data_IF_217877407899
#
_entry.id   IF_217877407899
#
_cell.length_a   1.000
_cell.length_b   1.000
_cell.length_c   1.000
_cell.angle_alpha   90.00
_cell.angle_beta   90.00
_cell.angle_gamma   90.00
#
_symmetry.space_group_name_H-M   'P 1'
#
loop_
_entity.id
_entity.type
_entity.pdbx_description
1 polymer ?
#
# COMPACT_ATOMS: atom_id res chain seq x y z
N UNK A 1 -13.67 31.00 63.19
CA UNK A 1 -13.23 31.35 61.81
C UNK A 1 -12.63 29.01 60.95
N UNK A 2 -14.01 29.33 60.25
CA UNK A 2 -14.28 28.35 59.70
C UNK A 2 -13.79 27.89 58.28
N UNK A 3 -12.64 27.42 57.60
CA UNK A 3 -11.91 27.20 56.89
C UNK A 3 -12.92 26.24 56.10
N UNK A 4 -13.24 26.03 54.60
CA UNK A 4 -13.73 25.31 54.20
C UNK A 4 -12.73 25.09 52.58
N UNK A 5 -12.15 23.80 53.08
CA UNK A 5 -11.54 22.74 51.87
C UNK A 5 -12.55 22.77 50.82
N UNK A 6 -12.39 23.04 49.42
CA UNK A 6 -12.97 22.92 48.58
C UNK A 6 -12.01 21.97 47.43
N UNK A 7 -12.47 20.64 47.83
CA UNK A 7 -11.43 19.54 46.70
C UNK A 7 -12.40 19.84 45.51
N UNK A 8 -11.64 20.08 44.24
CA UNK A 8 -11.96 20.05 42.55
C UNK A 8 -11.48 18.57 42.88
N UNK A 9 -12.96 17.59 41.87
CA UNK A 9 -12.32 16.04 41.30
C UNK A 9 -12.37 16.37 40.17
N UNK A 10 -11.38 16.66 39.23
CA UNK A 10 -10.76 16.51 37.86
C UNK A 10 -10.85 14.91 37.50
N UNK A 11 -12.13 14.63 37.15
CA UNK A 11 -12.46 13.61 36.38
C UNK A 11 -11.69 13.84 35.21
N UNK A 12 -10.88 12.60 34.44
CA UNK A 12 -9.82 12.81 33.62
C UNK A 12 -10.38 11.73 32.51
N UNK A 13 -11.65 12.24 31.64
CA UNK A 13 -11.71 11.45 30.88
C UNK A 13 -11.20 10.91 29.78
N UNK A 14 -9.96 10.22 29.94
CA UNK A 14 -9.32 8.99 28.77
C UNK A 14 -10.38 8.64 27.88
N UNK A 15 -9.91 9.05 26.42
CA UNK A 15 -10.95 8.85 24.90
C UNK A 15 -10.29 7.43 25.14
N UNK A 16 -11.24 6.57 25.54
CA UNK A 16 -11.12 5.38 24.63
C UNK A 16 -11.11 5.14 23.64
N UNK A 17 -9.79 5.01 22.41
CA UNK A 17 -9.65 4.75 21.04
C UNK A 17 -10.50 3.51 21.46
N UNK A 18 -11.48 2.87 20.76
CA UNK A 18 -12.23 1.61 20.61
C UNK A 18 -10.68 1.20 19.40
N UNK A 19 -10.42 0.39 19.39
CA UNK A 19 -9.83 -0.16 18.25
C UNK A 19 -10.47 -0.87 17.17
N UNK A 20 -10.29 -0.50 16.22
CA UNK A 20 -11.03 -1.27 15.13
C UNK A 20 -10.98 -2.36 14.93
N UNK A 21 -12.30 -3.22 15.47
CA UNK A 21 -11.97 -4.91 15.00
C UNK A 21 -11.13 -5.05 13.66
N UNK A 22 -10.25 -5.84 13.37
CA UNK A 22 -10.01 -5.90 12.16
C UNK A 22 -10.12 -7.37 11.91
N UNK A 23 -11.27 -7.36 10.98
CA UNK A 23 -11.68 -8.88 10.58
C UNK A 23 -10.90 -9.44 9.78
N UNK A 24 -10.11 -10.17 10.38
CA UNK A 24 -9.27 -11.39 10.16
C UNK A 24 -9.66 -11.97 9.68
N UNK A 25 -10.99 -13.06 10.29
CA UNK A 25 -11.83 -14.72 10.18
C UNK A 25 -11.94 -14.54 8.37
N UNK A 26 -12.30 -13.32 7.36
CA UNK A 26 -12.93 -13.77 5.86
C UNK A 26 -11.48 -12.96 5.52
N UNK A 27 -10.49 -13.71 4.33
CA UNK A 27 -9.89 -13.00 3.32
C UNK A 27 -10.54 -11.54 2.53
N UNK A 28 -12.06 -12.20 2.13
CA UNK A 28 -12.75 -10.76 1.52
C UNK A 28 -12.73 -9.86 1.98
N UNK A 29 -13.39 -9.76 3.54
CA UNK A 29 -14.03 -8.54 4.24
C UNK A 29 -12.41 -7.74 4.58
N UNK A 30 -11.00 -8.63 4.84
CA UNK A 30 -10.04 -8.30 5.36
C UNK A 30 -9.32 -7.39 4.09
N UNK A 31 -9.53 -7.42 3.22
CA UNK A 31 -9.02 -7.32 1.54
C UNK A 31 -9.83 -5.16 1.37
N UNK A 32 -11.11 -6.02 1.10
CA UNK A 32 -12.30 -4.79 1.63
C UNK A 32 -11.70 -3.48 1.88
N UNK A 33 -11.47 -4.14 3.31
CA UNK A 33 -10.74 -2.65 4.56
C UNK A 33 -9.57 -2.33 4.11
N UNK A 34 -8.08 -3.45 4.46
CA UNK A 34 -7.45 -2.79 4.19
C UNK A 34 -6.56 -2.04 2.52
N UNK A 35 -7.44 -3.01 1.34
CA UNK A 35 -6.62 -2.18 -0.33
C UNK A 35 -7.24 -0.56 0.19
N UNK A 36 -8.15 -0.31 0.55
CA UNK A 36 -8.62 1.05 0.63
C UNK A 36 -7.16 1.63 1.46
N UNK A 37 -7.07 1.29 2.39
CA UNK A 37 -6.10 1.49 3.53
C UNK A 37 -4.84 1.91 3.00
N UNK A 38 -4.04 0.74 2.35
CA UNK A 38 -2.78 0.33 1.76
C UNK A 38 -2.90 1.03 0.07
N UNK A 39 -3.83 1.42 -0.45
CA UNK A 39 -3.92 2.43 -1.35
C UNK A 39 -3.43 3.76 -1.14
N UNK A 40 -4.63 4.32 -0.13
CA UNK A 40 -4.18 5.61 0.34
C UNK A 40 -2.56 6.39 0.89
N UNK A 41 -2.45 5.31 1.72
CA UNK A 41 -0.95 5.25 2.05
C UNK A 41 0.08 5.52 1.18
N UNK A 42 -0.06 4.65 -0.22
CA UNK A 42 0.56 4.91 -0.96
C UNK A 42 0.67 6.10 -1.95
N UNK A 43 0.06 6.37 -1.72
CA UNK A 43 -0.83 7.82 -2.60
C UNK A 43 -0.43 8.88 -1.92
N UNK A 44 -0.29 8.79 -0.24
CA UNK A 44 0.46 9.36 0.83
C UNK A 44 2.07 10.01 0.65
N UNK A 45 2.36 9.12 -0.23
CA UNK A 45 4.28 9.52 -0.51
C UNK A 45 4.16 10.35 -1.50
N UNK A 46 3.03 10.69 -2.61
CA UNK A 46 3.21 11.61 -3.48
C UNK A 46 3.90 12.90 -2.44
N UNK A 47 4.98 13.64 -3.25
CA UNK A 47 5.16 14.87 -2.96
C UNK A 47 6.94 14.41 -2.20
N UNK A 48 7.00 12.92 -1.63
CA UNK A 48 8.09 12.89 -0.91
C UNK A 48 9.42 12.40 -1.92
N UNK A 49 10.76 12.76 -1.73
CA UNK A 49 11.77 13.24 -1.92
C UNK A 49 12.21 11.63 -2.86
N UNK A 50 12.35 11.17 -3.89
CA UNK A 50 12.56 9.85 -4.66
C UNK A 50 13.73 9.51 -3.39
N UNK A 51 13.95 8.23 -2.87
CA UNK A 51 14.79 7.46 -2.31
C UNK A 51 13.99 7.27 -0.35
N UNK A 52 12.62 8.28 -0.37
CA UNK A 52 12.39 8.31 1.35
C UNK A 52 11.58 6.91 1.58
N UNK A 53 12.77 6.65 2.69
CA UNK A 53 12.62 5.17 3.31
C UNK A 53 11.28 5.42 4.33
N UNK A 54 10.19 4.55 4.21
CA UNK A 54 9.38 4.45 4.30
C UNK A 54 9.24 3.53 5.89
N UNK A 55 8.62 3.63 6.83
CA UNK A 55 8.70 2.58 7.88
C UNK A 55 7.86 1.29 7.68
N UNK A 56 6.87 2.14 6.63
CA UNK A 56 5.92 0.71 6.13
C UNK A 56 4.78 1.52 6.60
N UNK A 57 3.05 0.70 6.23
CA UNK A 57 2.07 0.71 6.84
C UNK A 57 1.52 -0.48 7.12
N UNK A 58 1.05 -0.14 8.65
CA UNK A 58 0.62 -1.08 9.74
C UNK A 58 -1.07 -1.61 9.39
N UNK A 59 -1.12 -2.73 8.29
CA UNK A 59 -2.47 -2.98 8.74
C UNK A 59 -3.04 -3.60 9.93
N UNK A 60 -4.36 -3.64 10.25
CA UNK A 60 -5.40 -3.79 11.59
C UNK A 60 -4.86 -5.14 12.10
N UNK A 61 -4.27 -6.51 11.59
CA UNK A 61 -4.06 -7.40 12.02
C UNK A 61 -2.37 -6.96 12.91
N UNK A 62 -1.75 -5.90 12.50
CA UNK A 62 -0.46 -6.01 13.02
C UNK A 62 0.37 -6.31 12.03
N UNK A 63 0.40 -6.72 10.93
CA UNK A 63 1.27 -6.64 9.91
C UNK A 63 2.07 -5.52 9.47
N UNK A 64 2.96 -4.94 8.67
CA UNK A 64 3.95 -4.21 8.71
C UNK A 64 3.93 -4.47 6.31
N UNK A 65 3.03 -3.43 5.91
CA UNK A 65 3.31 -3.36 4.30
C UNK A 65 4.48 -2.28 3.89
N UNK A 66 5.23 -2.66 2.96
CA UNK A 66 6.24 -2.09 2.78
C UNK A 66 7.67 -1.21 3.61
N UNK A 67 7.38 -2.31 5.07
CA UNK A 67 8.39 -1.38 5.78
C UNK A 67 10.19 -2.12 4.83
N UNK A 68 10.86 -0.42 5.21
CA UNK A 68 11.86 -0.89 4.76
C UNK A 68 12.04 -0.44 3.40
N UNK A 69 11.13 -0.47 2.43
CA UNK A 69 11.17 0.44 1.34
C UNK A 69 11.42 1.40 1.10
N UNK A 70 12.14 1.99 -0.25
CA UNK A 70 12.20 3.32 -0.16
C UNK A 70 11.72 3.72 -1.89
N UNK A 71 10.96 4.58 -1.65
CA UNK A 71 9.91 5.11 -2.81
C UNK A 71 10.75 6.03 -3.55
N UNK A 72 9.90 5.84 -4.79
CA UNK A 72 11.29 6.41 -5.71
C UNK A 72 10.71 7.60 -6.85
N UNK A 73 9.44 7.64 -6.53
CA UNK A 73 8.12 8.43 -7.44
C UNK A 73 7.06 7.52 -8.05
N UNK A 74 5.90 8.27 -8.45
CA UNK A 74 5.10 7.93 -9.36
C UNK A 74 5.01 8.13 -10.94
N UNK A 75 5.17 6.67 -11.39
CA UNK A 75 5.40 6.83 -13.15
C UNK A 75 4.23 7.57 -13.48
N UNK A 76 4.85 8.55 -14.74
CA UNK A 76 3.81 9.64 -15.47
C UNK A 76 3.10 8.86 -16.77
N UNK A 77 2.53 9.83 -17.50
CA UNK A 77 1.88 9.41 -18.48
C UNK A 77 1.13 8.10 -18.47
N UNK A 78 0.36 7.48 -17.52
CA UNK A 78 -0.73 6.64 -17.23
C UNK A 78 -1.82 6.79 -17.82
N UNK A 79 -3.08 6.16 -18.27
CA UNK A 79 -4.03 6.32 -18.46
C UNK A 79 -4.83 6.55 -17.47
N UNK A 80 -6.08 6.70 -17.43
CA UNK A 80 -7.07 7.30 -16.42
C UNK A 80 -7.34 6.28 -15.80
N UNK A 81 -7.32 6.22 -14.93
CA UNK A 81 -7.25 5.86 -13.41
C UNK A 81 -6.13 4.74 -12.54
N UNK A 82 -4.92 4.62 -14.07
CA UNK A 82 -3.81 3.77 -13.76
C UNK A 82 -3.01 4.10 -12.38
N UNK A 83 -2.58 3.82 -11.67
CA UNK A 83 -2.09 4.39 -10.57
C UNK A 83 -0.49 2.71 -10.74
N UNK A 84 0.44 3.68 -10.56
CA UNK A 84 1.95 2.98 -10.92
C UNK A 84 2.95 3.74 -9.79
N UNK A 85 3.52 3.17 -8.56
CA UNK A 85 4.69 3.97 -8.11
C UNK A 85 6.11 2.81 -8.08
N UNK A 86 6.94 3.72 -8.28
CA UNK A 86 8.00 2.79 -7.64
C UNK A 86 8.77 2.91 -6.74
N UNK A 87 9.16 1.67 -6.23
CA UNK A 87 10.20 1.48 -4.75
C UNK A 87 11.34 0.71 -5.12
N UNK A 88 12.39 0.99 -4.31
CA UNK A 88 13.31 -0.03 -4.23
C UNK A 88 13.46 -0.90 -2.90
N UNK A 89 13.38 -2.50 -3.18
CA UNK A 89 13.49 -3.01 -2.16
C UNK A 89 14.99 -4.00 -2.05
N UNK A 90 15.74 -3.68 -1.06
CA UNK A 90 17.30 -3.78 -1.04
C UNK A 90 17.97 -3.05 -2.51
N UNK A 91 18.53 -4.29 -3.50
CA UNK A 91 18.74 -3.80 -4.63
C UNK A 91 17.92 -3.86 -6.07
N UNK A 92 16.78 -4.37 -5.45
CA UNK A 92 15.96 -4.44 -6.49
C UNK A 92 14.81 -3.08 -6.84
N UNK A 93 14.37 -2.74 -7.98
CA UNK A 93 13.08 -1.76 -8.70
C UNK A 93 12.22 -3.09 -8.19
N UNK A 94 10.98 -2.32 -7.25
CA UNK A 94 9.35 -3.03 -7.71
C UNK A 94 8.36 -1.90 -8.26
N UNK A 95 7.48 -2.37 -8.92
CA UNK A 95 6.26 -1.15 -8.62
C UNK A 95 5.18 -1.83 -8.10
N UNK A 96 4.60 -1.03 -7.23
CA UNK A 96 3.28 -1.26 -6.91
C UNK A 96 1.98 -0.77 -7.51
N UNK A 97 1.39 -1.74 -8.08
CA UNK A 97 0.16 -0.76 -9.04
C UNK A 97 -1.26 -1.22 -9.09
N UNK A 98 -2.00 -0.78 -9.48
CA UNK A 98 -3.29 -0.25 -9.30
C UNK A 98 -4.45 0.07 -10.77
N UNK A 99 -5.69 -0.37 -10.67
CA UNK A 99 -6.23 0.45 -11.47
C UNK A 99 -7.89 0.82 -11.13
N UNK A 100 -7.95 1.67 -10.77
CA UNK A 100 -9.57 2.36 -10.22
C UNK A 100 -10.55 1.67 -11.33
N UNK A 101 -12.01 1.59 -10.12
CA UNK A 101 -12.95 1.29 -11.00
C UNK A 101 -13.35 2.27 -11.91
N UNK A 102 -13.72 1.78 -13.21
CA UNK A 102 -14.16 1.94 -14.81
C UNK A 102 -12.51 2.22 -15.21
N UNK A 103 -11.21 2.18 -14.86
CA UNK A 103 -9.85 2.67 -15.55
C UNK A 103 -10.07 1.78 -16.66
N UNK A 104 -8.60 1.86 -16.95
CA UNK A 104 -8.37 1.36 -18.51
C UNK A 104 -7.32 0.46 -17.83
N UNK A 105 -7.51 -0.84 -18.39
CA UNK A 105 -6.62 -2.00 -17.78
C UNK A 105 -5.20 -1.80 -17.95
N UNK A 106 -3.96 -2.08 -16.79
CA UNK A 106 -2.96 -1.99 -17.23
C UNK A 106 -1.73 -3.05 -17.56
N UNK A 107 -1.50 -2.94 -18.67
CA UNK A 107 -0.52 -4.19 -19.22
C UNK A 107 0.31 -4.41 -17.98
N UNK A 108 0.95 -5.47 -17.77
CA UNK A 108 1.97 -6.20 -16.97
C UNK A 108 3.39 -6.27 -17.82
N UNK A 109 4.49 -5.78 -16.94
CA UNK A 109 5.51 -6.13 -18.09
C UNK A 109 6.13 -7.39 -17.80
N UNK A 110 6.15 -8.00 -18.63
CA UNK A 110 7.10 -9.72 -18.77
C UNK A 110 8.39 -9.60 -18.05
N UNK A 111 8.12 -10.95 -17.35
CA UNK A 111 9.48 -11.63 -16.54
C UNK A 111 10.37 -11.04 -18.14
N UNK A 112 12.00 -10.97 -17.38
CA UNK A 112 12.94 -10.53 -18.63
C UNK A 112 13.69 -11.92 -18.97
N UNK A 113 13.46 -12.79 -20.31
CA UNK A 113 13.46 -13.82 -21.25
C UNK A 113 14.84 -14.63 -20.29
N UNK A 114 15.82 -14.09 -19.53
CA UNK A 114 17.21 -14.54 -18.97
C UNK A 114 16.84 -15.16 -17.86
N UNK A 115 16.27 -14.50 -16.97
CA UNK A 115 15.28 -15.11 -15.41
C UNK A 115 14.29 -16.06 -15.73
N UNK A 116 14.23 -16.87 -14.95
CA UNK A 116 13.22 -17.92 -15.04
C UNK A 116 12.93 -17.42 -13.53
N UNK A 117 11.55 -17.06 -13.76
CA UNK A 117 10.16 -16.24 -12.57
C UNK A 117 8.73 -16.79 -12.31
N UNK A 118 9.47 -16.93 -11.26
CA UNK A 118 7.72 -18.05 -10.93
C UNK A 118 6.50 -17.29 -10.96
N UNK A 119 6.48 -15.94 -11.13
CA UNK A 119 5.33 -14.59 -11.07
C UNK A 119 6.06 -13.28 -11.73
N UNK A 120 5.40 -12.41 -12.40
CA UNK A 120 5.43 -11.62 -12.75
C UNK A 120 4.84 -10.39 -11.87
N UNK A 121 3.60 -10.95 -10.97
CA UNK A 121 3.04 -9.89 -10.15
C UNK A 121 2.45 -10.96 -9.13
N UNK A 122 2.38 -9.75 -7.82
CA UNK A 122 1.79 -10.30 -6.85
C UNK A 122 0.41 -9.84 -5.92
N UNK A 123 -0.48 -10.27 -5.58
CA UNK A 123 -1.19 -9.10 -4.94
C UNK A 123 -0.81 -8.83 -3.51
N UNK A 124 -0.36 -7.84 -3.23
CA UNK A 124 0.28 -6.65 -2.12
C UNK A 124 -0.23 -7.20 -0.66
N UNK A 125 -1.41 -7.92 -0.56
CA UNK A 125 -1.97 -8.36 0.84
C UNK A 125 -2.33 -9.60 0.98
N UNK A 126 -2.93 -10.34 0.05
CA UNK A 126 -2.72 -11.65 0.22
C UNK A 126 -1.77 -12.69 -0.28
N UNK A 127 -0.58 -12.01 -1.10
CA UNK A 127 0.42 -12.71 -1.72
C UNK A 127 -0.17 -13.49 -2.39
N UNK A 128 -1.21 -13.64 -3.39
CA UNK A 128 -1.46 -14.25 -4.06
C UNK A 128 -0.75 -14.34 -5.80
N UNK A 129 -0.24 -15.23 -5.80
CA UNK A 129 0.00 -15.06 -7.33
C UNK A 129 -1.26 -14.07 -8.50
N UNK A 130 -0.55 -12.96 -8.88
CA UNK A 130 -1.53 -12.28 -10.17
C UNK A 130 -1.16 -12.66 -11.20
N UNK A 131 -2.26 -13.87 -11.75
CA UNK A 131 -1.67 -14.82 -12.94
C UNK A 131 -2.76 -13.82 -14.48
N UNK A 132 -3.07 -12.51 -14.14
CA UNK A 132 -3.62 -12.00 -15.37
C UNK A 132 -2.56 -11.16 -16.38
N UNK A 133 -2.89 -11.06 -17.47
CA UNK A 133 -1.57 -10.32 -18.59
C UNK A 133 -1.89 -8.83 -18.26
N UNK A 134 -2.61 -8.23 -17.51
CA UNK A 134 -3.11 -6.67 -17.42
C UNK A 134 -3.69 -6.25 -15.55
N UNK A 135 -3.25 -5.80 -15.10
CA UNK A 135 -4.56 -5.28 -14.10
C UNK A 135 -5.50 -4.63 -14.40
N UNK A 136 -6.75 -5.56 -13.57
CA UNK A 136 -8.17 -5.05 -14.09
C UNK A 136 -8.32 -3.75 -13.64
N UNK A 137 -9.45 -2.74 -13.41
CA UNK A 137 -9.95 -2.04 -12.86
C UNK A 137 -11.01 -2.26 -11.95
N UNK A 138 -11.02 -1.78 -10.50
CA UNK A 138 -11.13 -2.46 -8.89
C UNK A 138 -10.27 -3.47 -8.29
N UNK A 139 -9.06 -4.00 -8.93
CA UNK A 139 -8.31 -4.98 -7.80
C UNK A 139 -7.35 -4.23 -7.14
N UNK A 140 -6.92 -4.97 -6.11
CA UNK A 140 -6.13 -4.22 -4.98
C UNK A 140 -4.84 -3.80 -5.46
N UNK A 141 -3.74 -3.14 -4.61
CA UNK A 141 -2.79 -3.27 -5.36
C UNK A 141 -1.84 -4.41 -5.61
N UNK A 142 -1.26 -4.34 -6.48
CA UNK A 142 -0.69 -5.34 -7.26
C UNK A 142 1.70 -4.77 -7.05
N UNK A 143 1.51 -5.88 -6.43
CA UNK A 143 3.70 -5.63 -6.43
C UNK A 143 3.67 -6.26 -7.63
N UNK A 144 4.54 -5.41 -8.82
CA UNK A 144 4.91 -6.29 -10.07
C UNK A 144 6.50 -6.25 -9.92
N UNK A 145 6.75 -7.47 -9.79
CA UNK A 145 8.47 -7.70 -9.33
C UNK A 145 9.40 -7.02 -10.93
N UNK A 146 8.81 -7.43 -11.68
CA UNK A 146 9.97 -6.22 -13.24
C UNK A 146 9.05 -4.95 -13.79
N UNK A 147 9.26 -4.06 -12.80
CA UNK A 147 8.89 -2.57 -13.57
C UNK A 147 9.62 -2.49 -14.92
N UNK A 148 8.53 -1.73 -16.34
CA UNK A 148 9.17 -1.51 -17.45
C UNK A 148 10.51 -0.14 -16.89
N UNK A 149 11.02 -0.47 -17.61
CA UNK A 149 12.68 0.86 -17.92
C UNK A 149 11.98 1.73 -17.74
N UNK A 150 10.63 2.48 -18.67
CA UNK A 150 10.04 3.72 -18.97
C UNK A 150 9.46 4.05 -17.61
N UNK A 151 8.89 3.18 -16.80
CA UNK A 151 8.45 3.78 -15.35
C UNK A 151 9.10 3.87 -14.48
N UNK A 152 10.73 3.62 -14.33
CA UNK A 152 11.96 4.04 -13.32
C UNK A 152 12.17 5.23 -13.81
N UNK A 153 12.77 6.22 -12.34
CA UNK A 153 12.91 7.36 -12.44
C UNK A 153 14.54 7.37 -13.35
N UNK A 154 15.04 8.61 -14.17
CA UNK A 154 15.86 8.91 -15.55
C UNK A 154 17.28 9.13 -14.21
#
# INVERSE_FOLDING_TARGET
MRNLLLTIAVSVFSPIVLAEECPTSDLGVFLDHENPRAMAFIKSLEGKEPGFKSDGFRLCDGSILFGGWSYLGKTKNLKQGQHVYIFRHGKAYRAVAWVENKGIPLPIPSCPKHIDCSAEGQYALSYDVYTFKAIQPGDGPIILYYPWKSWLPA
#
